data_IF_680165212104
#
_entry.id   IF_680165212104
#
_cell.length_a   1.000
_cell.length_b   1.000
_cell.length_c   1.000
_cell.angle_alpha   90.00
_cell.angle_beta   90.00
_cell.angle_gamma   90.00
#
_symmetry.space_group_name_H-M   'P 1'
#
loop_
_entity.id
_entity.type
_entity.pdbx_description
1 polymer ?
#
# COMPACT_ATOMS: atom_id res chain seq x y z
N UNK A 1 -8.32 8.13 0.34
CA UNK A 1 -8.07 6.52 0.35
C UNK A 1 -6.82 6.62 0.65
N UNK A 2 -6.47 4.96 1.18
CA UNK A 2 -5.16 4.40 2.08
C UNK A 2 -5.05 2.69 0.78
N UNK A 3 -3.91 3.07 0.21
CA UNK A 3 -3.20 1.67 -0.09
C UNK A 3 -1.91 1.29 0.24
N UNK A 4 -1.45 0.28 0.78
CA UNK A 4 -0.45 -0.57 1.86
C UNK A 4 0.62 -0.90 0.56
N UNK A 5 1.37 -0.51 0.28
CA UNK A 5 2.70 -1.07 -0.51
C UNK A 5 3.83 -2.02 0.00
N UNK A 6 3.81 -3.49 0.55
CA UNK A 6 4.63 -3.65 0.98
C UNK A 6 5.95 -4.63 0.23
N UNK A 7 7.28 -4.50 0.59
CA UNK A 7 8.20 -5.33 0.26
C UNK A 7 8.68 -6.12 1.44
N UNK A 8 10.17 -6.55 1.57
CA UNK A 8 10.60 -7.54 2.56
C UNK A 8 11.20 -6.66 3.66
N UNK A 9 11.66 -5.21 2.92
CA UNK A 9 12.66 -4.57 3.91
C UNK A 9 12.21 -3.11 4.16
N UNK A 10 11.02 -2.64 3.36
CA UNK A 10 10.47 -1.39 3.24
C UNK A 10 11.27 -0.25 2.70
N UNK A 11 12.53 -0.49 2.44
CA UNK A 11 13.33 0.27 1.58
C UNK A 11 12.94 0.38 0.16
N UNK A 12 12.91 -0.79 -0.18
CA UNK A 12 12.24 -0.81 -1.75
C UNK A 12 11.21 -0.32 -2.22
N UNK A 13 10.23 -0.97 -0.88
CA UNK A 13 8.62 0.12 -1.22
C UNK A 13 8.77 1.47 -1.38
N UNK A 14 9.55 2.16 -0.02
CA UNK A 14 9.71 3.25 0.26
C UNK A 14 10.09 3.94 -1.63
N UNK A 15 10.66 3.65 -2.07
CA UNK A 15 11.41 4.01 -3.36
C UNK A 15 10.24 4.23 -4.55
N UNK A 16 9.27 2.72 -4.26
CA UNK A 16 8.46 2.43 -5.15
C UNK A 16 6.94 3.15 -5.51
N UNK A 17 6.62 3.44 -4.15
CA UNK A 17 5.68 4.67 -3.34
C UNK A 17 6.42 6.18 -4.30
N UNK A 18 7.75 6.45 -4.05
CA UNK A 18 8.08 7.84 -4.50
C UNK A 18 7.72 8.20 -5.96
N UNK A 19 8.07 6.84 -6.54
CA UNK A 19 8.47 7.19 -7.85
C UNK A 19 6.68 6.81 -8.48
N UNK A 20 5.86 6.39 -7.51
CA UNK A 20 4.76 6.49 -7.78
C UNK A 20 4.12 7.97 -7.80
N UNK A 21 4.47 8.41 -6.79
CA UNK A 21 4.32 9.72 -6.71
C UNK A 21 4.81 11.06 -7.30
N UNK A 22 5.92 11.13 -7.83
CA UNK A 22 6.57 11.32 -8.65
C UNK A 22 5.93 11.59 -9.72
N UNK A 23 5.56 10.20 -10.45
CA UNK A 23 4.42 10.07 -11.51
C UNK A 23 2.90 10.99 -11.73
N UNK A 24 2.70 10.75 -10.64
CA UNK A 24 1.08 11.57 -10.32
C UNK A 24 1.35 13.15 -11.14
N UNK A 25 0.22 13.54 -11.49
CA UNK A 25 0.19 14.78 -12.63
C UNK A 25 -0.78 15.15 -12.06
N UNK A 26 -2.15 14.66 -11.49
CA UNK A 26 -3.57 15.65 -11.48
C UNK A 26 -3.73 14.99 -9.69
N UNK A 27 -3.09 14.53 -9.20
CA UNK A 27 -3.37 13.47 -7.73
C UNK A 27 -2.77 13.59 -6.88
N UNK A 28 -3.44 14.21 -5.59
CA UNK A 28 -2.28 14.79 -4.65
C UNK A 28 -2.00 13.25 -3.99
N UNK A 29 -1.01 12.75 -3.96
CA UNK A 29 -0.44 11.01 -3.36
C UNK A 29 0.64 11.81 -2.55
N UNK A 30 -0.01 11.41 -0.98
CA UNK A 30 0.69 11.20 0.11
C UNK A 30 1.34 10.12 0.12
N UNK A 31 2.72 10.04 0.83
CA UNK A 31 3.67 8.57 0.47
C UNK A 31 4.37 8.67 2.14
N UNK A 32 4.06 7.49 3.10
CA UNK A 32 4.78 7.60 4.10
C UNK A 32 5.05 6.31 4.76
N UNK A 33 5.97 5.53 5.86
CA UNK A 33 5.85 4.18 6.20
C UNK A 33 4.58 4.30 7.29
N UNK A 34 4.28 3.11 7.40
CA UNK A 34 2.84 2.70 7.83
C UNK A 34 2.52 3.82 9.36
N UNK A 35 4.09 2.88 10.22
CA UNK A 35 3.44 3.45 11.55
C UNK A 35 3.95 4.98 11.89
N UNK A 36 4.43 5.74 11.29
CA UNK A 36 4.57 6.51 11.26
C UNK A 36 2.84 7.30 10.29
N UNK A 37 2.20 6.91 9.23
CA UNK A 37 1.00 7.34 9.28
C UNK A 37 -0.17 7.28 10.00
N UNK A 38 0.08 5.89 11.01
CA UNK A 38 -1.12 5.42 11.93
C UNK A 38 -1.52 6.73 12.70
N UNK A 39 -0.47 7.73 12.97
CA UNK A 39 -0.37 9.00 13.97
C UNK A 39 -1.32 9.86 13.66
N UNK A 40 -1.12 10.05 11.91
CA UNK A 40 -1.87 11.32 11.69
C UNK A 40 -2.77 10.75 10.17
N UNK A 41 -3.02 9.56 10.25
CA UNK A 41 -3.77 9.01 8.92
C UNK A 41 -4.88 9.74 8.65
N UNK A 42 -6.07 10.16 9.51
CA UNK A 42 -7.22 11.26 9.47
C UNK A 42 -7.03 12.38 8.68
N UNK A 43 -5.85 13.09 9.29
CA UNK A 43 -5.59 14.24 8.45
C UNK A 43 -4.75 13.91 7.16
N UNK A 44 -4.20 12.93 7.15
CA UNK A 44 -3.62 12.51 5.49
C UNK A 44 -4.56 12.57 4.41
N UNK A 45 -5.24 11.42 4.98
CA UNK A 45 -6.70 11.51 4.06
C UNK A 45 -7.43 12.01 3.73
N UNK A 46 -7.41 13.15 4.69
CA UNK A 46 -8.12 15.14 4.25
C UNK A 46 -7.38 15.55 3.24
N UNK A 47 -6.51 15.34 3.11
CA UNK A 47 -5.44 16.24 2.40
C UNK A 47 -5.56 15.62 0.97
N UNK A 48 -5.28 14.24 0.97
CA UNK A 48 -4.84 13.89 -0.01
C UNK A 48 -6.00 13.28 -0.71
N UNK A 49 -5.85 12.87 -2.34
CA UNK A 49 -6.90 12.04 -2.61
C UNK A 49 -6.13 10.61 -2.83
N UNK A 50 -5.00 10.37 -2.95
CA UNK A 50 -4.78 8.69 -2.38
C UNK A 50 -3.18 9.03 -1.36
N UNK A 51 -3.22 8.16 -0.62
CA UNK A 51 -2.29 7.62 0.48
C UNK A 51 -1.85 6.53 0.12
N UNK A 52 -0.36 6.33 -0.03
CA UNK A 52 0.64 5.27 -0.16
C UNK A 52 1.21 5.12 1.12
N UNK A 53 0.68 3.96 2.10
CA UNK A 53 1.77 3.36 3.28
C UNK A 53 2.79 2.50 2.73
N UNK A 54 3.66 2.34 3.10
CA UNK A 54 4.43 1.48 2.80
C UNK A 54 5.13 0.68 4.28
N UNK A 55 5.88 -0.44 3.64
CA UNK A 55 6.70 -0.88 5.38
C UNK A 55 6.58 -2.71 4.53
N UNK A 56 7.39 -3.50 5.75
CA UNK A 56 7.46 -4.66 5.52
C UNK A 56 6.00 -5.19 5.92
N UNK A 57 5.45 -6.63 4.91
CA UNK A 57 4.32 -7.44 5.10
C UNK A 57 4.54 -7.85 6.49
N UNK A 58 5.47 -8.47 7.50
CA UNK A 58 5.53 -8.75 9.02
C UNK A 58 4.94 -7.67 9.93
N UNK A 59 4.94 -6.35 9.53
CA UNK A 59 4.39 -5.62 10.39
C UNK A 59 2.96 -5.55 10.26
N UNK A 60 2.56 -5.76 9.36
CA UNK A 60 0.95 -5.84 9.35
C UNK A 60 -0.02 -7.55 9.71
N UNK A 61 -0.42 -6.60 10.64
CA UNK A 61 -1.32 -7.96 11.68
C UNK A 61 -2.28 -7.45 12.08
N UNK A 62 -4.20 -8.13 12.42
CA UNK A 62 -4.92 -7.84 12.96
C UNK A 62 -4.84 -6.82 13.84
N UNK A 63 -3.97 -6.96 14.52
CA UNK A 63 -3.84 -6.24 15.60
C UNK A 63 -3.49 -4.41 15.33
N UNK A 64 -2.13 -5.06 14.40
CA UNK A 64 -1.22 -3.43 13.67
C UNK A 64 -2.72 -2.60 13.24
N UNK A 65 -3.81 -3.56 12.17
CA UNK A 65 -4.87 -2.97 11.64
C UNK A 65 -6.02 -2.21 12.38
N UNK A 66 -6.20 -2.62 13.81
CA UNK A 66 -7.45 -2.18 14.46
C UNK A 66 -6.75 -1.09 15.17
N UNK A 67 -5.79 -0.98 15.70
CA UNK A 67 -4.82 -0.47 17.11
C UNK A 67 -4.64 1.40 15.80
N UNK A 68 -4.88 1.35 14.35
CA UNK A 68 -4.60 2.54 13.92
C UNK A 68 -5.81 2.75 12.93
N UNK A 69 -6.88 1.55 13.11
CA UNK A 69 -8.28 1.87 12.84
C UNK A 69 -8.30 2.02 10.77
N UNK A 70 -7.54 1.08 10.47
CA UNK A 70 -6.73 1.11 8.67
C UNK A 70 -8.10 0.43 8.68
N UNK A 71 -8.72 -0.39 8.88
CA UNK A 71 -9.81 -1.28 8.41
C UNK A 71 -10.64 -0.72 7.96
N UNK A 72 -11.03 0.78 8.30
CA UNK A 72 -12.27 2.05 7.58
C UNK A 72 -11.78 2.12 6.49
N UNK A 73 -10.45 2.63 6.07
CA UNK A 73 -9.65 3.43 5.27
C UNK A 73 -9.46 2.63 4.14
N UNK A 74 -8.48 1.28 4.69
CA UNK A 74 -6.96 0.83 3.64
C UNK A 74 -8.40 0.01 2.56
N UNK A 75 -8.18 0.14 0.90
CA UNK A 75 -8.54 -0.13 0.36
C UNK A 75 -8.19 -1.38 -0.52
N UNK A 76 -6.91 -1.50 -0.28
CA UNK A 76 -6.10 -2.85 -0.97
C UNK A 76 -4.50 -2.86 -0.35
N UNK A 77 -3.97 -3.78 -0.30
CA UNK A 77 -2.42 -4.50 -0.30
C UNK A 77 -2.35 -4.73 -0.71
N UNK A 78 -0.85 -4.44 -1.65
CA UNK A 78 -0.13 -4.58 -2.85
C UNK A 78 1.29 -5.15 -2.29
N UNK A 79 1.50 -6.12 -2.72
CA UNK A 79 2.42 -7.52 -2.50
C UNK A 79 3.89 -7.09 -4.05
N UNK A 80 5.17 -6.52 -3.21
CA UNK A 80 6.03 -7.14 -4.19
C UNK A 80 6.06 -8.27 -4.87
N UNK A 81 6.57 -8.71 -5.92
CA UNK A 81 6.29 -9.81 -7.06
C UNK A 81 7.03 -11.21 -5.98
N UNK A 82 7.88 -10.50 -5.41
CA UNK A 82 8.94 -11.52 -4.49
C UNK A 82 8.37 -12.12 -3.06
N UNK A 83 7.30 -11.18 -2.72
CA UNK A 83 6.20 -12.03 -1.41
C UNK A 83 5.47 -12.79 -2.15
N UNK A 84 5.14 -12.75 -3.33
CA UNK A 84 4.12 -13.43 -3.87
C UNK A 84 3.51 -14.97 -2.74
N UNK A 85 4.17 -15.51 -2.11
CA UNK A 85 4.41 -16.78 -1.68
C UNK A 85 3.41 -16.66 0.02
N UNK A 86 3.59 -14.91 0.11
CA UNK A 86 2.81 -14.40 1.62
C UNK A 86 1.21 -13.96 1.61
N UNK A 87 0.87 -13.92 0.01
CA UNK A 87 -0.37 -13.70 -0.44
C UNK A 87 -1.86 -14.54 0.57
N UNK A 88 -1.05 -15.50 0.73
CA UNK A 88 -2.70 -16.40 1.36
C UNK A 88 -2.25 -16.88 2.65
N UNK A 89 -1.16 -16.09 3.01
CA UNK A 89 -1.04 -15.98 4.89
C UNK A 89 -1.48 -14.70 5.23
N UNK A 90 -0.96 -13.63 4.63
CA UNK A 90 -2.04 -12.45 4.93
C UNK A 90 -3.49 -12.53 4.57
N UNK A 91 -3.39 -12.95 3.81
CA UNK A 91 -5.11 -13.58 3.51
C UNK A 91 -5.60 -14.47 4.97
N UNK A 92 -5.19 -15.19 5.02
CA UNK A 92 -5.49 -15.62 6.79
C UNK A 92 -5.58 -15.05 7.75
N UNK A 93 -4.50 -14.44 7.98
CA UNK A 93 -4.24 -13.22 8.93
C UNK A 93 -5.53 -12.05 8.97
N UNK A 94 -5.61 -11.95 7.88
CA UNK A 94 -6.62 -10.50 7.85
C UNK A 94 -8.21 -10.69 7.16
N UNK A 95 -8.32 -12.24 7.23
CA UNK A 95 -9.76 -12.77 7.42
C UNK A 95 -11.08 -12.12 7.88
N UNK A 96 -10.42 -11.09 8.82
CA UNK A 96 -11.47 -10.55 9.64
C UNK A 96 -11.77 -9.08 9.03
N UNK A 97 -11.02 -8.56 8.22
CA UNK A 97 -11.08 -7.93 7.23
C UNK A 97 -10.95 -8.04 5.53
N UNK A 98 -12.28 -7.32 4.85
CA UNK A 98 -12.83 -7.62 3.50
C UNK A 98 -11.46 -6.93 2.75
N UNK A 99 -10.22 -6.75 3.15
CA UNK A 99 -9.72 -6.15 2.46
C UNK A 99 -8.88 -7.13 1.51
N UNK A 100 -8.74 -6.96 -0.24
CA UNK A 100 -8.05 -7.47 -1.63
C UNK A 100 -6.83 -6.89 -1.01
N UNK A 101 -6.03 -8.55 -1.04
CA UNK A 101 -4.75 -8.18 -1.99
C UNK A 101 -4.19 -8.88 -3.27
N UNK A 102 -3.70 -7.71 -3.66
CA UNK A 102 -3.29 -7.92 -4.66
C UNK A 102 -1.34 -7.78 -5.22
N UNK A 103 -0.92 -8.74 -5.82
CA UNK A 103 0.63 -8.53 -6.37
C UNK A 103 0.56 -7.60 -7.84
N UNK A 104 2.11 -6.69 -7.10
CA UNK A 104 2.57 -6.26 -8.58
C UNK A 104 3.22 -6.72 -9.22
N UNK A 105 2.68 -6.04 -10.49
CA UNK A 105 3.54 -6.88 -11.50
C UNK A 105 4.79 -7.17 -11.28
N UNK A 106 5.46 -7.90 -12.33
CA UNK A 106 6.97 -8.03 -11.94
C UNK A 106 7.75 -7.45 -12.70
N UNK A 107 7.91 -6.87 -14.26
CA UNK A 107 7.77 -5.99 -14.97
C UNK A 107 7.57 -4.22 -14.42
N UNK A 108 6.60 -4.01 -13.94
CA UNK A 108 6.28 -2.51 -13.21
C UNK A 108 7.06 -2.17 -12.29
N UNK A 109 7.09 -3.65 -11.03
CA UNK A 109 8.02 -3.55 -10.00
C UNK A 109 9.75 -2.96 -10.23
N UNK A 110 9.99 -4.03 -11.17
CA UNK A 110 11.73 -4.20 -11.59
C UNK A 110 12.02 -2.82 -12.04
N UNK A 111 11.19 -1.98 -13.12
CA UNK A 111 11.01 -0.67 -13.63
C UNK A 111 10.92 0.10 -13.55
N UNK A 112 10.56 0.09 -11.94
CA UNK A 112 9.92 1.45 -10.98
C UNK A 112 9.42 1.79 -11.62
N UNK A 113 8.14 1.57 -12.36
CA UNK A 113 7.62 2.35 -13.19
C UNK A 113 6.29 2.65 -12.25
N UNK A 114 6.56 4.12 -11.76
CA UNK A 114 5.47 4.95 -11.11
C UNK A 114 4.02 4.85 -11.86
N UNK A 115 4.16 5.29 -13.18
CA UNK A 115 2.85 5.61 -13.56
C UNK A 115 2.25 4.44 -14.22
N UNK A 116 2.52 3.18 -14.35
CA UNK A 116 1.92 2.19 -14.47
C UNK A 116 1.74 1.31 -13.45
N UNK A 117 2.31 1.83 -11.83
CA UNK A 117 1.60 0.99 -10.72
C UNK A 117 0.91 2.41 -10.02
N UNK A 118 0.36 3.32 -10.75
CA UNK A 118 -0.69 4.48 -10.00
C UNK A 118 -1.94 3.74 -11.01
N UNK A 119 -1.59 3.68 -12.60
CA UNK A 119 -2.77 2.93 -12.97
C UNK A 119 -3.28 1.61 -12.49
N UNK A 120 -2.48 1.06 -12.31
CA UNK A 120 -2.91 -0.16 -11.77
C UNK A 120 -3.76 -0.18 -10.54
N UNK A 121 -3.33 0.36 -9.72
CA UNK A 121 -3.74 0.59 -8.57
C UNK A 121 -5.13 1.25 -8.65
N UNK A 122 -4.99 2.38 -9.19
CA UNK A 122 -6.56 3.21 -9.77
C UNK A 122 -7.67 2.29 -10.35
N UNK A 123 -6.87 1.41 -11.33
CA UNK A 123 -8.07 0.52 -11.93
C UNK A 123 -8.43 -0.80 -11.12
N UNK A 124 -7.81 -1.34 -10.04
CA UNK A 124 -7.93 -2.40 -9.33
C UNK A 124 -9.21 -1.75 -8.00
N UNK A 125 -9.20 -0.36 -8.25
CA UNK A 125 -10.58 0.47 -7.24
C UNK A 125 -11.70 0.77 -8.05
N UNK A 126 -12.20 0.04 -9.03
CA UNK A 126 -12.54 0.61 -10.00
C UNK A 126 -14.06 -0.98 -10.04
#
# INVERSE_FOLDING_TARGET
MLVYICCATGNTSSMFCKQIQKASSREQIYVEEIHELGTHLEDALRENDLVLAYGSAEIIDEKFIRRYHFEYHMQAIWLAPQMRYLKDSMKKKLNCFDIPIYIIDMKTFGKMNGKQALQDILDAMI
#
